data_IF_811372820216
#
_entry.id   IF_811372820216
#
_cell.length_a   1.000
_cell.length_b   1.000
_cell.length_c   1.000
_cell.angle_alpha   90.00
_cell.angle_beta   90.00
_cell.angle_gamma   90.00
#
_symmetry.space_group_name_H-M   'P 1'
#
loop_
_entity.id
_entity.type
_entity.pdbx_description
1 polymer ?
#
# COMPACT_ATOMS: atom_id res chain seq x y z
N UNK A 1 -19.90 -2.11 -1.26
CA UNK A 1 -18.88 -0.68 -1.39
C UNK A 1 -17.74 -1.24 -2.62
N UNK A 2 -17.41 -0.78 -3.65
CA UNK A 2 -16.71 -1.11 -4.37
C UNK A 2 -14.96 -0.69 -3.68
N UNK A 3 -14.54 -2.21 -3.08
CA UNK A 3 -12.91 -1.89 -2.94
C UNK A 3 -12.75 -2.01 -3.98
N UNK A 4 -11.65 -0.72 -4.16
CA UNK A 4 -10.95 -0.11 -5.14
C UNK A 4 -9.59 -1.17 -5.36
N UNK A 5 -9.66 -1.93 -6.48
CA UNK A 5 -8.81 -2.88 -6.71
C UNK A 5 -7.55 -2.47 -6.96
N UNK A 6 -6.67 -2.60 -6.28
CA UNK A 6 -5.32 -1.75 -6.29
C UNK A 6 -4.70 -3.10 -7.17
N UNK A 7 -3.79 -2.67 -8.03
CA UNK A 7 -3.16 -3.76 -8.70
C UNK A 7 -1.55 -3.33 -8.75
N UNK A 8 -1.23 -4.53 -8.87
CA UNK A 8 0.29 -4.23 -9.38
C UNK A 8 0.54 -3.41 -10.04
N UNK A 9 1.75 -2.75 -9.94
CA UNK A 9 1.89 -0.64 -10.91
C UNK A 9 1.72 0.02 -10.18
N UNK A 10 0.09 0.22 -9.73
CA UNK A 10 -0.59 1.27 -8.96
C UNK A 10 0.00 2.25 -7.76
N UNK A 11 -0.53 3.51 -8.16
CA UNK A 11 1.05 4.48 -7.30
C UNK A 11 -0.61 4.47 -6.29
N UNK A 12 0.39 4.72 -5.19
CA UNK A 12 -0.46 4.75 -3.48
C UNK A 12 -0.08 5.65 -2.66
N UNK A 13 -0.99 6.30 -2.05
CA UNK A 13 -0.26 6.79 -0.91
C UNK A 13 -1.48 6.38 0.78
N UNK A 14 -0.67 6.55 1.79
CA UNK A 14 -1.10 5.89 3.16
C UNK A 14 -2.41 6.63 3.04
N UNK A 15 -3.36 5.88 3.20
CA UNK A 15 -4.66 6.55 3.78
C UNK A 15 -4.90 7.19 5.42
N UNK A 16 -3.88 6.91 6.09
CA UNK A 16 -3.85 6.63 7.04
C UNK A 16 -2.33 7.58 7.36
N UNK A 17 -2.47 8.89 8.07
CA UNK A 17 -1.04 9.58 7.73
C UNK A 17 -0.69 9.64 9.24
N UNK A 18 -1.27 8.94 10.34
CA UNK A 18 -0.67 9.04 11.65
C UNK A 18 -0.13 7.29 11.60
N UNK A 19 -0.20 6.56 10.71
CA UNK A 19 0.46 5.44 10.40
C UNK A 19 1.80 5.16 9.26
N UNK A 20 1.64 5.99 8.48
CA UNK A 20 2.89 6.54 7.76
C UNK A 20 3.92 7.27 8.70
N UNK A 21 3.88 8.16 9.68
CA UNK A 21 4.63 8.76 10.46
C UNK A 21 5.01 7.53 11.26
N UNK A 22 4.42 6.89 12.21
CA UNK A 22 5.27 5.46 13.31
C UNK A 22 5.63 4.75 12.22
N UNK A 23 5.76 4.66 10.35
CA UNK A 23 6.71 3.92 10.04
C UNK A 23 7.65 4.67 9.51
N UNK A 24 7.91 6.50 9.78
CA UNK A 24 8.62 6.69 9.33
C UNK A 24 8.68 7.37 8.24
N UNK A 25 7.53 6.97 7.19
CA UNK A 25 7.59 7.30 6.01
C UNK A 25 6.99 8.76 5.97
N UNK A 26 7.14 9.46 5.12
CA UNK A 26 6.92 10.73 4.96
C UNK A 26 5.52 11.11 4.26
N UNK A 27 4.80 11.77 5.32
CA UNK A 27 3.17 12.03 4.98
C UNK A 27 2.46 12.02 3.58
N UNK A 28 3.56 12.50 2.69
CA UNK A 28 3.21 12.37 1.18
C UNK A 28 4.03 11.27 0.29
N UNK A 29 5.08 10.62 0.76
CA UNK A 29 5.44 9.58 0.25
C UNK A 29 4.26 8.91 -0.41
N UNK A 30 4.58 8.47 -1.92
CA UNK A 30 3.93 7.73 -2.92
C UNK A 30 4.93 6.39 -3.19
N UNK A 31 3.95 5.37 -2.76
CA UNK A 31 4.22 4.37 -2.89
C UNK A 31 3.91 3.08 -4.19
N UNK A 32 4.14 2.65 -4.33
CA UNK A 32 4.07 1.52 -6.02
C UNK A 32 4.01 0.40 -5.62
N UNK A 33 2.83 -0.70 -6.10
CA UNK A 33 2.51 -1.90 -5.68
C UNK A 33 3.49 -3.12 -5.89
N UNK A 34 4.00 -3.28 -5.57
CA UNK A 34 5.28 -4.10 -6.38
C UNK A 34 4.85 -5.73 -6.46
N UNK A 35 3.76 -6.03 -5.43
CA UNK A 35 2.95 -7.64 -5.26
C UNK A 35 1.96 -7.10 -4.37
N UNK A 36 1.16 -8.06 -4.72
CA UNK A 36 0.12 -8.79 -4.49
C UNK A 36 0.02 -10.05 -3.94
N UNK A 37 -0.21 -10.54 -2.54
CA UNK A 37 -0.42 -11.35 -2.24
C UNK A 37 -1.92 -12.10 -1.56
N UNK A 38 -2.15 -13.24 -1.87
CA UNK A 38 -3.00 -13.85 -1.55
C UNK A 38 -4.28 -13.88 -2.94
N UNK A 39 -4.42 -15.71 -2.97
CA UNK A 39 -5.86 -15.74 -3.73
C UNK A 39 -6.53 -16.59 -2.63
N UNK A 40 -8.13 -16.53 -3.33
CA UNK A 40 -8.99 -17.18 -2.44
C UNK A 40 -9.53 -16.56 -1.42
N UNK A 41 -9.62 -17.27 -0.41
CA UNK A 41 -10.55 -17.03 0.95
C UNK A 41 -9.99 -16.06 1.46
N UNK A 42 -8.64 -15.81 1.91
CA UNK A 42 -7.73 -15.10 2.99
C UNK A 42 -7.92 -13.74 1.97
N UNK A 43 -7.45 -12.90 3.12
CA UNK A 43 -7.26 -11.25 3.02
C UNK A 43 -6.17 -10.92 2.14
N UNK A 44 -6.64 -10.37 0.58
CA UNK A 44 -5.25 -10.17 -0.35
C UNK A 44 -4.36 -8.87 0.69
N UNK A 45 -2.82 -9.14 1.10
CA UNK A 45 -2.10 -8.58 1.10
C UNK A 45 -1.12 -8.08 -0.28
N UNK A 46 -0.56 -6.78 0.04
CA UNK A 46 0.04 -6.35 -0.83
C UNK A 46 1.52 -5.53 -0.22
N UNK A 47 2.57 -6.25 -1.05
CA UNK A 47 4.32 -5.40 -1.10
C UNK A 47 4.38 -3.68 -1.90
N UNK A 48 4.66 -2.64 -0.82
CA UNK A 48 4.85 -1.72 -1.70
C UNK A 48 5.90 -0.73 -1.41
N UNK A 49 6.47 -0.30 -2.92
CA UNK A 49 7.93 0.12 -3.02
C UNK A 49 7.70 1.75 -2.53
N UNK A 50 7.70 2.34 -1.30
CA UNK A 50 7.79 4.03 -1.33
C UNK A 50 9.42 4.08 -1.79
N UNK A 51 9.50 5.24 -2.07
CA UNK A 51 10.57 5.95 -3.07
C UNK A 51 11.67 6.37 -1.71
N UNK A 52 12.68 6.19 -1.39
CA UNK A 52 13.30 6.06 -0.59
C UNK A 52 13.35 6.23 0.86
N UNK A 53 12.72 4.56 0.92
CA UNK A 53 12.19 3.84 2.29
C UNK A 53 12.15 2.41 2.01
N UNK A 54 12.06 1.87 3.19
CA UNK A 54 12.50 0.46 2.54
C UNK A 54 11.11 -0.20 2.02
N UNK A 55 11.88 -1.41 1.62
CA UNK A 55 10.06 -2.03 0.50
C UNK A 55 9.01 -2.45 1.89
N UNK A 56 7.48 -2.03 2.18
CA UNK A 56 6.95 -2.82 2.68
C UNK A 56 5.97 -3.86 2.49
N UNK A 57 6.28 -4.58 3.52
CA UNK A 57 5.10 -6.22 2.75
C UNK A 57 4.48 -6.84 3.53
N UNK A 58 4.02 -7.41 2.72
CA UNK A 58 2.37 -8.60 3.68
C UNK A 58 1.07 -7.10 4.20
N UNK A 59 1.17 -5.82 3.69
CA UNK A 59 0.73 -4.87 4.31
C UNK A 59 -1.05 -5.25 3.87
N UNK A 60 -2.01 -4.54 4.36
CA UNK A 60 -3.64 -4.68 3.95
C UNK A 60 -3.54 -3.38 2.86
N UNK A 61 -4.21 -3.49 1.36
CA UNK A 61 -4.55 -2.77 0.62
C UNK A 61 -5.17 -1.62 1.27
N UNK A 62 -6.48 -1.82 2.22
CA UNK A 62 -7.33 -0.74 2.64
C UNK A 62 -6.58 0.08 3.57
N UNK A 63 -5.17 0.16 3.91
CA UNK A 63 -4.45 1.01 4.62
C UNK A 63 -3.97 1.93 3.41
N UNK A 64 -3.95 1.75 2.04
CA UNK A 64 -3.55 2.88 0.90
C UNK A 64 -4.47 3.02 0.13
N UNK A 65 -4.42 4.77 -0.30
CA UNK A 65 -5.34 4.83 -0.92
C UNK A 65 -4.26 5.38 -2.35
N UNK A 66 -5.11 4.54 -3.76
CA UNK A 66 -5.18 4.40 -4.92
C UNK A 66 -4.78 6.18 -5.52
N UNK A 67 -3.72 6.89 -5.95
CA UNK A 67 -3.52 7.76 -6.34
C UNK A 67 -3.65 8.31 -7.84
N UNK A 68 -3.16 7.09 -8.55
CA UNK A 68 -3.31 6.59 -10.15
C UNK A 68 -3.49 5.61 -10.51
#
# INVERSE_FOLDING_TARGET
>A
MAASTIRRGDEVVFKRLDLAETLGIWRHARGRIVRIHGQGERPATVDVAFEGHELLEGYLPDLFRRVH
#
